data_IF_838027473582
#
_entry.id   IF_838027473582
#
_cell.length_a   1.000
_cell.length_b   1.000
_cell.length_c   1.000
_cell.angle_alpha   90.00
_cell.angle_beta   90.00
_cell.angle_gamma   90.00
#
_symmetry.space_group_name_H-M   'P 1'
#
loop_
_entity.id
_entity.type
_entity.pdbx_description
1 polymer ?
#
# COMPACT_ATOMS: atom_id res chain seq x y z
N UNK A 1 -2.18 -20.12 -12.15
CA UNK A 1 -2.64 -19.83 -13.34
C UNK A 1 -3.69 -19.01 -13.54
N UNK A 2 -3.53 -17.70 -13.97
CA UNK A 2 -5.09 -16.98 -14.01
C UNK A 2 -5.15 -17.39 -15.76
N UNK A 3 -6.45 -17.42 -15.77
CA UNK A 3 -7.10 -17.33 -17.28
C UNK A 3 -8.28 -16.11 -17.74
N UNK A 4 -8.46 -15.00 -16.82
CA UNK A 4 -9.78 -14.75 -17.01
C UNK A 4 -9.18 -13.54 -18.21
N UNK A 5 -7.86 -13.33 -18.48
CA UNK A 5 -7.19 -12.46 -19.17
C UNK A 5 -6.31 -12.91 -20.13
N UNK A 6 -6.11 -12.38 -21.15
CA UNK A 6 -5.00 -12.92 -22.17
C UNK A 6 -3.65 -12.85 -22.10
N UNK A 7 -3.35 -11.35 -20.68
CA UNK A 7 -2.09 -11.16 -20.04
C UNK A 7 -1.93 -10.58 -18.72
N UNK A 8 -1.95 -11.06 -18.18
CA UNK A 8 -1.62 -10.83 -16.50
C UNK A 8 -0.18 -10.01 -15.94
N UNK A 9 -0.19 -9.19 -14.76
CA UNK A 9 1.32 -9.31 -13.85
C UNK A 9 0.64 -8.49 -12.67
N UNK A 10 1.48 -9.59 -11.98
CA UNK A 10 0.79 -9.25 -10.26
C UNK A 10 2.45 -9.03 -9.13
N UNK A 11 1.89 -7.76 -8.57
CA UNK A 11 3.17 -7.12 -8.16
C UNK A 11 2.89 -7.79 -6.22
N UNK A 12 4.10 -8.32 -5.61
CA UNK A 12 3.96 -8.80 -4.49
C UNK A 12 4.37 -7.53 -3.31
N UNK A 13 4.58 -8.40 -2.31
CA UNK A 13 4.77 -7.90 -1.22
C UNK A 13 3.81 -7.51 0.27
N UNK A 14 2.62 -7.52 0.03
CA UNK A 14 1.67 -6.71 0.98
C UNK A 14 1.09 -7.52 2.00
N UNK A 15 1.04 -7.57 3.04
CA UNK A 15 0.61 -7.69 4.61
C UNK A 15 1.82 -8.96 4.71
N UNK A 16 1.40 -10.22 5.54
CA UNK A 16 1.90 -11.61 5.38
C UNK A 16 2.63 -12.03 4.03
N UNK A 17 2.13 -11.40 3.07
CA UNK A 17 2.74 -11.99 1.52
C UNK A 17 4.10 -12.45 1.82
N UNK A 18 3.95 -14.28 1.18
CA UNK A 18 5.41 -14.93 1.37
C UNK A 18 6.01 -14.22 0.12
N UNK A 19 7.02 -13.34 0.27
CA UNK A 19 7.38 -12.48 -0.95
C UNK A 19 8.95 -12.59 -0.35
N UNK A 20 9.18 -11.84 0.64
CA UNK A 20 10.81 -11.53 0.58
C UNK A 20 11.27 -12.92 1.90
N UNK A 21 12.24 -13.79 1.36
CA UNK A 21 13.16 -14.89 2.25
C UNK A 21 13.75 -14.22 3.25
N UNK A 22 13.44 -13.30 4.07
CA UNK A 22 14.34 -13.19 4.85
C UNK A 22 14.04 -14.44 6.75
N UNK A 23 15.13 -14.82 6.34
CA UNK A 23 15.56 -16.06 7.17
C UNK A 23 15.58 -15.34 8.58
N UNK A 24 15.72 -15.82 9.67
CA UNK A 24 15.36 -14.54 10.99
C UNK A 24 15.49 -13.45 10.86
N UNK A 25 14.31 -12.67 10.34
CA UNK A 25 14.24 -11.25 10.35
C UNK A 25 13.47 -10.70 11.83
N UNK A 26 14.25 -9.65 12.25
CA UNK A 26 14.24 -9.07 13.82
C UNK A 26 13.77 -7.52 13.18
N UNK A 27 13.65 -7.16 12.87
CA UNK A 27 13.44 -5.61 11.75
C UNK A 27 12.61 -5.14 12.33
N UNK A 28 11.12 -5.45 13.28
CA UNK A 28 9.74 -4.43 13.58
C UNK A 28 10.68 -3.93 14.65
N UNK A 29 9.57 -3.06 14.81
CA UNK A 29 9.17 -2.41 16.02
C UNK A 29 8.80 -3.10 17.49
N UNK A 30 9.91 -3.31 18.24
CA UNK A 30 10.15 -3.90 19.50
C UNK A 30 9.00 -4.11 20.49
N UNK A 31 7.86 -2.86 20.19
CA UNK A 31 6.58 -3.12 21.03
C UNK A 31 5.77 -2.20 19.73
N UNK A 32 4.65 -3.39 19.78
CA UNK A 32 3.70 -2.82 18.51
C UNK A 32 2.00 -3.78 19.12
N UNK A 33 1.38 -3.35 18.60
CA UNK A 33 -0.30 -3.98 18.73
C UNK A 33 -0.99 -4.44 17.68
N UNK A 34 -0.22 -4.53 16.63
CA UNK A 34 -0.29 -5.46 15.50
C UNK A 34 -0.75 -6.35 15.59
N UNK A 35 -1.82 -7.33 14.86
CA UNK A 35 -2.49 -8.38 15.13
C UNK A 35 -2.69 -8.71 13.27
N UNK A 36 -2.53 -10.11 13.64
CA UNK A 36 -3.14 -11.15 12.13
C UNK A 36 -2.84 -12.37 12.42
N UNK A 37 -4.15 -12.95 12.15
CA UNK A 37 -4.28 -14.78 12.60
C UNK A 37 -4.08 -14.65 13.38
N UNK A 38 -3.50 -16.33 13.91
CA UNK A 38 -2.65 -17.14 15.28
C UNK A 38 -1.15 -16.62 15.02
N UNK A 39 -0.57 -16.41 16.50
CA UNK A 39 1.09 -16.23 16.07
C UNK A 39 1.43 -16.90 15.69
N UNK A 40 1.08 -18.49 15.40
CA UNK A 40 1.77 -19.46 14.49
C UNK A 40 2.18 -19.19 13.52
N UNK A 41 0.81 -17.95 12.57
CA UNK A 41 0.95 -17.67 11.05
C UNK A 41 1.96 -16.86 10.57
N UNK A 42 2.74 -16.29 11.95
CA UNK A 42 3.43 -15.09 11.65
C UNK A 42 3.22 -13.79 10.52
N UNK A 43 2.44 -13.62 10.65
CA UNK A 43 1.75 -12.24 8.98
C UNK A 43 2.50 -11.02 9.41
N UNK A 44 2.28 -10.94 10.58
CA UNK A 44 2.93 -9.50 10.85
C UNK A 44 4.44 -9.61 11.07
N UNK A 45 5.23 -10.23 10.79
CA UNK A 45 6.86 -10.83 11.23
C UNK A 45 6.94 -10.70 10.01
N UNK A 46 6.16 -11.48 8.80
CA UNK A 46 6.47 -11.44 7.14
C UNK A 46 5.98 -9.97 6.66
N UNK A 47 5.03 -9.67 7.37
CA UNK A 47 4.43 -8.06 6.81
C UNK A 47 6.24 -7.27 7.03
N UNK A 48 6.61 -6.88 8.05
CA UNK A 48 7.50 -5.95 8.50
C UNK A 48 9.09 -6.72 7.70
N UNK A 49 8.91 -7.59 7.50
CA UNK A 49 10.05 -8.01 6.16
C UNK A 49 10.17 -7.91 5.07
N UNK A 50 8.64 -7.99 4.40
CA UNK A 50 8.69 -7.15 3.25
C UNK A 50 8.56 -5.69 3.23
N UNK A 51 8.26 -4.92 4.31
CA UNK A 51 8.21 -3.65 4.49
C UNK A 51 9.74 -3.06 3.87
N UNK A 52 10.74 -3.80 4.82
CA UNK A 52 12.00 -3.63 4.56
C UNK A 52 12.74 -3.15 2.72
N UNK A 53 11.33 -3.88 1.93
CA UNK A 53 12.27 -3.73 0.71
C UNK A 53 11.60 -2.26 -0.18
N UNK A 54 10.34 -2.13 0.28
CA UNK A 54 9.98 -0.96 0.01
C UNK A 54 10.85 0.40 0.58
N UNK A 55 11.71 0.68 0.15
CA UNK A 55 12.39 2.16 0.50
C UNK A 55 11.49 3.48 0.46
N UNK A 56 10.59 3.35 -0.27
CA UNK A 56 9.71 4.87 -0.88
C UNK A 56 8.35 4.30 -1.47
N UNK A 57 7.64 5.34 -1.54
CA UNK A 57 6.11 5.09 -1.92
C UNK A 57 6.09 4.67 -3.55
N UNK A 58 6.97 4.86 -4.24
CA UNK A 58 7.00 4.24 -5.47
C UNK A 58 7.37 2.52 -5.28
N UNK A 59 7.79 2.58 -4.82
CA UNK A 59 8.28 0.69 -4.51
C UNK A 59 7.26 -0.27 -3.53
N UNK A 60 5.99 0.72 -3.45
CA UNK A 60 5.10 -0.35 -2.27
C UNK A 60 4.17 -0.54 -3.36
N UNK A 61 3.72 -1.99 -3.36
CA UNK A 61 2.90 -2.72 -4.06
C UNK A 61 1.81 -1.78 -5.16
N UNK A 62 1.34 -1.35 -4.12
CA UNK A 62 0.24 -0.24 -4.73
C UNK A 62 0.87 1.06 -6.39
N UNK A 63 1.63 1.34 -6.05
CA UNK A 63 2.24 1.96 -7.00
C UNK A 63 2.25 1.29 -7.69
N UNK A 64 3.64 0.11 -7.50
CA UNK A 64 3.99 -0.43 -8.46
C UNK A 64 3.08 -0.94 -9.89
N UNK A 65 1.79 -1.26 -9.08
CA UNK A 65 0.51 -2.11 -9.42
C UNK A 65 0.25 -0.97 -10.60
N UNK A 66 -0.38 0.22 -10.42
CA UNK A 66 -0.77 1.60 -10.96
C UNK A 66 0.53 2.57 -12.14
N UNK A 67 2.00 1.88 -11.98
CA UNK A 67 2.79 2.63 -12.54
C UNK A 67 2.40 1.34 -13.84
N UNK A 68 2.44 -0.04 -13.68
CA UNK A 68 2.10 -0.82 -14.85
C UNK A 68 1.19 -0.34 -15.69
N UNK A 69 -0.24 -0.33 -14.85
CA UNK A 69 -1.68 0.10 -15.65
C UNK A 69 -1.49 1.31 -16.44
N UNK A 70 -0.52 2.11 -16.19
CA UNK A 70 0.01 3.77 -16.32
C UNK A 70 0.62 3.16 -18.06
N UNK A 71 1.57 2.37 -17.65
CA UNK A 71 2.86 2.12 -19.20
C UNK A 71 1.84 1.21 -20.05
N UNK A 72 0.81 0.28 -19.54
CA UNK A 72 -0.11 -0.34 -20.26
C UNK A 72 -0.70 0.93 -21.05
N UNK A 73 -1.15 2.06 -20.73
CA UNK A 73 -2.08 2.66 -21.50
C UNK A 73 -0.95 3.74 -22.16
N UNK A 74 -0.06 3.97 -22.23
CA UNK A 74 1.43 4.77 -22.91
C UNK A 74 1.36 4.06 -24.18
N UNK A 75 1.59 2.76 -23.99
CA UNK A 75 1.79 1.75 -25.57
C UNK A 75 0.27 1.84 -26.05
N UNK A 76 -0.84 1.93 -25.34
CA UNK A 76 -1.83 1.16 -26.20
C UNK A 76 -3.05 1.93 -26.25
N UNK A 77 -3.15 3.20 -25.70
CA UNK A 77 -4.34 3.97 -25.84
C UNK A 77 -4.82 4.39 -27.05
N UNK A 78 -3.61 4.15 -27.96
CA UNK A 78 -3.96 4.35 -29.74
C UNK A 78 -5.08 3.05 -30.18
N UNK A 79 -5.12 2.29 -29.27
CA UNK A 79 -5.77 0.71 -29.85
C UNK A 79 -7.02 0.81 -29.81
N UNK A 80 -7.76 0.23 -30.09
CA UNK A 80 -9.43 -0.13 -29.82
C UNK A 80 -9.23 -1.78 -29.10
N UNK A 81 -10.82 -1.83 -28.69
CA UNK A 81 -10.79 -3.16 -28.32
C UNK A 81 -10.06 -4.07 -27.21
N UNK A 82 -9.61 -3.05 -26.19
CA UNK A 82 -8.73 -3.54 -24.81
C UNK A 82 -9.41 -3.62 -23.96
N UNK A 83 -9.55 -4.27 -22.82
CA UNK A 83 -9.80 -3.97 -21.50
C UNK A 83 -8.73 -3.97 -20.19
N UNK A 84 -8.32 -3.18 -19.84
CA UNK A 84 -7.40 -3.08 -18.51
C UNK A 84 -8.22 -3.34 -17.13
N UNK A 85 -7.30 -3.67 -16.56
CA UNK A 85 -7.91 -3.98 -15.05
C UNK A 85 -6.96 -3.63 -13.77
N UNK A 86 -6.93 -2.77 -13.53
CA UNK A 86 -6.00 -2.49 -12.45
C UNK A 86 -6.54 -2.41 -10.90
N UNK A 87 -5.83 -3.18 -10.33
CA UNK A 87 -6.21 -3.80 -8.70
C UNK A 87 -5.47 -3.74 -7.92
N UNK A 88 -5.69 -3.29 -6.70
CA UNK A 88 -4.20 -3.38 -5.50
C UNK A 88 -5.63 -3.65 -4.34
N UNK A 89 -4.78 -4.10 -3.18
CA UNK A 89 -4.98 -4.80 -2.06
C UNK A 89 -5.41 -3.47 -1.33
N UNK A 90 -4.51 -2.49 -1.10
CA UNK A 90 -5.10 -0.90 -0.45
C UNK A 90 -6.18 -0.87 -0.85
N UNK A 91 -7.21 -0.63 0.28
CA UNK A 91 -7.09 0.46 1.13
C UNK A 91 -7.01 -0.89 2.78
N UNK A 92 -6.83 -1.93 2.12
CA UNK A 92 -6.80 -3.22 3.38
C UNK A 92 -5.80 -2.77 4.72
N UNK A 93 -5.72 -3.39 6.27
CA UNK A 93 -4.74 -2.95 6.53
C UNK A 93 -3.56 -4.13 5.86
N UNK A 94 -2.58 -4.07 6.54
CA UNK A 94 -1.73 -2.76 7.31
C UNK A 94 -2.01 -1.25 6.83
N UNK A 95 -2.08 -0.52 7.49
CA UNK A 95 -2.14 0.81 6.84
C UNK A 95 -0.95 1.26 6.77
N UNK A 96 -0.12 0.70 6.09
CA UNK A 96 1.34 1.39 5.93
C UNK A 96 1.41 2.03 4.77
N UNK A 97 2.57 2.82 5.29
CA UNK A 97 2.75 4.13 4.30
C UNK A 97 4.11 5.04 4.94
N UNK A 98 4.66 5.17 3.26
CA UNK A 98 6.16 5.91 3.85
C UNK A 98 5.79 6.92 4.44
N UNK A 99 6.97 7.84 4.94
CA UNK A 99 6.58 8.61 5.72
C UNK A 99 6.05 10.41 5.24
N UNK A 100 6.21 10.88 3.78
CA UNK A 100 5.21 11.98 3.29
C UNK A 100 4.14 11.81 2.56
N UNK A 101 3.45 10.27 3.60
CA UNK A 101 2.30 10.22 3.74
C UNK A 101 1.65 10.53 5.11
N UNK A 102 2.33 9.52 5.88
CA UNK A 102 2.16 9.71 7.12
C UNK A 102 2.17 11.13 8.08
N UNK A 103 3.10 11.64 7.36
CA UNK A 103 3.28 13.26 7.90
C UNK A 103 2.14 14.27 7.74
N UNK A 104 1.22 13.92 6.87
CA UNK A 104 -0.13 14.59 6.56
C UNK A 104 -1.21 14.10 7.41
N UNK A 105 -1.20 13.20 7.97
CA UNK A 105 -2.19 12.61 9.30
C UNK A 105 -1.66 12.56 10.81
N UNK A 106 -1.25 13.35 10.98
CA UNK A 106 -0.64 13.88 12.89
C UNK A 106 -1.91 12.97 13.89
N UNK A 107 -1.63 12.14 14.75
CA UNK A 107 -2.26 12.49 15.86
C UNK A 107 -1.63 12.79 17.04
N UNK A 108 -2.07 12.33 18.46
CA UNK A 108 -1.38 12.54 19.28
C UNK A 108 -1.15 11.17 20.61
N UNK A 109 -1.65 10.55 19.71
CA UNK A 109 -1.07 9.18 20.19
C UNK A 109 0.17 8.40 20.89
N UNK A 110 0.37 8.18 21.70
CA UNK A 110 1.47 7.39 22.42
C UNK A 110 1.58 5.86 23.31
N UNK A 111 0.79 5.52 22.55
CA UNK A 111 1.00 4.23 22.79
C UNK A 111 1.86 2.95 21.89
N UNK A 112 1.83 2.13 21.92
CA UNK A 112 2.99 0.93 21.29
C UNK A 112 2.48 1.21 20.00
N UNK A 113 3.47 1.21 18.89
CA UNK A 113 3.22 1.23 17.50
C UNK A 113 2.01 0.14 16.91
N UNK A 114 1.15 0.72 16.15
CA UNK A 114 -0.22 0.02 15.27
C UNK A 114 -0.58 0.25 14.24
N UNK A 115 -0.59 -0.36 12.86
CA UNK A 115 -1.08 0.20 11.77
C UNK A 115 -1.22 -1.33 11.18
N UNK A 116 -2.08 -2.19 11.96
CA UNK A 116 -2.49 -3.81 11.31
C UNK A 116 -3.44 -4.09 12.60
N UNK A 117 -4.80 -3.17 12.71
CA UNK A 117 -5.58 -3.55 13.96
C UNK A 117 -5.97 -4.72 13.82
N UNK A 118 -6.86 -5.44 15.24
CA UNK A 118 -7.79 -6.44 15.10
C UNK A 118 -8.64 -6.40 14.24
N UNK A 119 -9.02 -7.04 13.63
CA UNK A 119 -10.28 -6.93 12.99
C UNK A 119 -11.76 -7.83 13.96
N UNK A 120 -12.18 -6.33 14.47
CA UNK A 120 -13.01 -6.75 15.41
C UNK A 120 -14.16 -5.75 15.90
N UNK A 121 -15.24 -5.21 16.00
CA UNK A 121 -16.28 -4.13 17.17
C UNK A 121 -14.82 -3.54 17.65
N UNK A 122 -15.21 -2.51 17.88
CA UNK A 122 -14.37 -1.66 18.48
C UNK A 122 -15.45 -1.92 19.98
N UNK A 123 -13.87 -1.82 21.23
CA UNK A 123 -14.58 -2.59 22.29
C UNK A 123 -14.22 -1.58 23.53
N UNK A 124 -14.17 -2.06 24.61
CA UNK A 124 -13.74 -1.14 25.68
C UNK A 124 -11.62 -0.66 26.34
N UNK A 125 -11.37 -1.60 25.27
CA UNK A 125 -10.11 -2.20 24.92
C UNK A 125 -9.58 -0.91 24.14
N UNK A 126 -10.21 -0.45 23.25
CA UNK A 126 -9.97 0.71 22.26
C UNK A 126 -10.08 2.17 22.67
N UNK A 127 -8.78 2.71 23.44
CA UNK A 127 -9.33 4.23 23.87
C UNK A 127 -9.69 5.19 22.94
N UNK A 128 -10.54 6.56 22.93
CA UNK A 128 -10.82 7.15 22.13
C UNK A 128 -9.00 7.77 21.10
N UNK A 129 -8.10 7.92 21.56
CA UNK A 129 -6.98 8.20 20.99
C UNK A 129 -6.13 7.08 19.99
N UNK A 130 -6.74 5.76 20.28
CA UNK A 130 -6.30 4.67 19.69
C UNK A 130 -6.95 4.41 18.47
N UNK A 131 -8.78 4.91 18.70
CA UNK A 131 -9.22 4.69 17.80
C UNK A 131 -8.71 5.88 16.63
N UNK A 132 -8.16 7.56 16.80
CA UNK A 132 -8.30 8.46 16.81
C UNK A 132 -6.83 7.58 15.61
N UNK A 133 -6.04 8.11 16.31
CA UNK A 133 -4.37 6.73 15.62
C UNK A 133 -4.55 6.11 14.32
N UNK A 134 -5.70 5.03 14.69
CA UNK A 134 -5.74 4.20 13.34
C UNK A 134 -6.59 4.89 12.66
N UNK A 135 -7.26 5.53 12.50
CA UNK A 135 -8.19 6.62 11.78
C UNK A 135 -7.45 7.42 10.94
N UNK A 136 -6.05 8.05 11.43
CA UNK A 136 -5.22 8.83 10.74
C UNK A 136 -4.61 8.13 10.16
N UNK A 137 -3.91 6.48 10.43
CA UNK A 137 -2.84 5.21 9.34
C UNK A 137 -4.02 5.39 8.29
N UNK A 138 -5.13 5.02 8.28
CA UNK A 138 -6.17 5.00 7.22
C UNK A 138 -6.23 5.83 6.06
N UNK A 139 -6.35 7.26 6.81
CA UNK A 139 -6.55 8.35 6.16
C UNK A 139 -5.25 7.81 5.17
N UNK A 140 -3.83 8.25 5.98
CA UNK A 140 -2.74 8.43 5.47
C UNK A 140 -2.52 7.62 3.80
N UNK A 141 -2.73 5.77 4.23
CA UNK A 141 -2.92 4.91 2.97
C UNK A 141 -4.27 5.51 2.07
N UNK A 142 -5.09 5.73 2.15
CA UNK A 142 -6.17 6.38 1.77
C UNK A 142 -5.75 7.71 0.63
N UNK A 143 -4.78 8.77 1.29
CA UNK A 143 -4.46 9.70 0.19
C UNK A 143 -3.57 9.20 -0.70
N UNK A 144 -2.60 8.17 -0.56
CA UNK A 144 -1.55 7.28 -1.29
C UNK A 144 -3.12 6.90 -2.65
N UNK A 145 -4.04 6.04 -2.07
CA UNK A 145 -4.82 5.64 -3.32
C UNK A 145 -5.58 6.39 -3.71
N UNK A 146 -5.93 8.19 -3.52
CA UNK A 146 -6.11 9.07 -3.86
C UNK A 146 -5.38 9.61 -5.15
N UNK A 147 -3.84 9.44 -4.78
CA UNK A 147 -3.09 9.57 -5.35
C UNK A 147 -2.97 8.71 -6.76
N UNK A 148 -2.93 8.21 -6.61
CA UNK A 148 -2.61 7.10 -7.37
C UNK A 148 -3.71 6.58 -8.35
N UNK A 149 -4.83 6.50 -7.50
CA UNK A 149 -6.09 6.73 -8.55
C UNK A 149 -6.12 8.11 -9.85
N UNK A 150 -5.58 9.46 -8.73
CA UNK A 150 -5.58 10.26 -9.41
C UNK A 150 -4.59 10.44 -11.45
N UNK A 151 -3.51 9.71 -10.37
CA UNK A 151 -2.47 9.80 -11.67
C UNK A 151 -3.12 8.53 -13.47
N UNK A 152 -3.81 8.19 -12.79
CA UNK A 152 -4.62 7.18 -14.02
C UNK A 152 -5.60 7.92 -14.81
N UNK A 153 -6.60 8.83 -13.84
CA UNK A 153 -7.40 9.90 -14.56
C UNK A 153 -6.64 10.66 -15.31
N UNK A 154 -5.54 11.13 -14.91
CA UNK A 154 -4.66 12.29 -15.65
C UNK A 154 -4.34 11.49 -17.17
N UNK A 155 -3.91 10.30 -16.91
CA UNK A 155 -3.43 10.17 -18.29
C UNK A 155 -4.71 9.84 -19.24
N UNK A 156 -6.12 9.57 -18.51
CA UNK A 156 -7.37 9.37 -19.36
C UNK A 156 -7.69 10.64 -19.60
N UNK A 157 -7.45 11.64 -19.10
CA UNK A 157 -8.72 12.91 -19.27
C UNK A 157 -7.86 14.18 -20.27
N UNK A 158 -6.27 14.07 -20.47
CA UNK A 158 -5.65 14.99 -21.02
C UNK A 158 -4.93 14.41 -22.30
N UNK A 159 -5.53 13.60 -22.67
CA UNK A 159 -5.44 13.20 -24.57
C UNK A 159 -3.99 12.95 -24.03
N UNK A 160 -3.18 11.78 -23.24
CA UNK A 160 -1.94 11.96 -23.04
C UNK A 160 -0.65 12.45 -24.07
N UNK A 161 -0.10 13.35 -23.06
CA UNK A 161 1.46 13.89 -23.23
C UNK A 161 2.29 13.67 -21.68
N UNK A 162 2.46 12.70 -22.27
CA UNK A 162 3.62 12.36 -20.94
C UNK A 162 4.60 13.36 -21.05
N UNK A 163 4.94 14.47 -20.70
CA UNK A 163 5.94 15.33 -20.08
C UNK A 163 6.57 14.66 -19.47
N UNK A 164 8.15 14.43 -19.36
CA UNK A 164 8.96 13.84 -18.94
C UNK A 164 8.88 14.36 -17.13
N UNK A 165 8.30 13.75 -16.03
CA UNK A 165 9.18 14.04 -14.85
C UNK A 165 10.28 13.99 -14.75
N UNK A 166 11.28 15.56 -14.73
CA UNK A 166 11.86 15.39 -14.35
C UNK A 166 12.31 15.25 -12.76
N UNK A 167 12.82 14.20 -12.42
CA UNK A 167 13.64 14.01 -11.65
C UNK A 167 14.28 15.06 -10.84
N UNK A 168 14.06 15.51 -10.46
CA UNK A 168 14.94 17.19 -9.75
C UNK A 168 14.24 17.52 -8.30
N UNK A 169 15.24 16.76 -7.27
CA UNK A 169 15.39 17.38 -5.95
C UNK A 169 15.49 18.57 -6.13
N UNK A 170 15.12 19.41 -5.34
CA UNK A 170 15.86 20.58 -4.63
C UNK A 170 14.88 20.92 -3.32
#
# INVERSE_FOLDING_TARGET
YHQRYTTWDAVRGQEGDAWQPLVHFDGGPACHRNICGEPKDNWVGQDFANRSRMTDADQQPQSCTFQKGLAFLEENHNQDNWFLQIETFDPHEPFFVQPEYQSQFQDNYTGPFCDWPDYRPVNQQDSPEFIDHIRQEYAALLKMCDDNLGRVLDAIGTGISFGRIPCSVV
#
